data_IF_677082796027
#
_entry.id   IF_677082796027
#
_cell.length_a   1.000
_cell.length_b   1.000
_cell.length_c   1.000
_cell.angle_alpha   90.00
_cell.angle_beta   90.00
_cell.angle_gamma   90.00
#
_symmetry.space_group_name_H-M   'P 1'
#
loop_
_entity.id
_entity.type
_entity.pdbx_description
1 polymer ?
#
# COMPACT_ATOMS: atom_id res chain seq x y z
N UNK A 1 -1.20 -4.53 -18.37
CA UNK A 1 -2.16 -4.34 -17.56
C UNK A 1 -1.61 -3.61 -16.03
N UNK A 2 -2.68 -3.33 -15.01
CA UNK A 2 -2.34 -1.93 -13.80
C UNK A 2 -1.40 -3.18 -12.73
N UNK A 3 -0.84 -2.56 -12.68
CA UNK A 3 0.20 -2.95 -11.22
C UNK A 3 -0.25 -2.58 -10.15
N UNK A 4 -0.53 -3.21 -9.03
CA UNK A 4 -0.94 -2.27 -7.64
C UNK A 4 0.23 -1.93 -6.50
N UNK A 5 0.17 -0.91 -5.53
CA UNK A 5 1.23 -1.28 -4.84
C UNK A 5 0.11 -1.43 -3.79
N UNK A 6 -0.02 -1.73 -3.00
CA UNK A 6 -0.83 -2.14 -1.87
C UNK A 6 -0.11 -1.36 -0.43
N UNK A 7 -0.96 -0.36 0.13
CA UNK A 7 -0.14 -0.33 1.54
C UNK A 7 -1.23 -0.89 2.75
N UNK A 8 -0.77 -0.76 3.72
CA UNK A 8 -0.28 -0.86 5.09
C UNK A 8 -1.71 -0.77 5.61
N UNK A 9 -2.66 0.51 5.56
CA UNK A 9 -4.25 0.86 5.63
C UNK A 9 -4.87 -0.22 5.13
N UNK A 10 -4.51 -0.37 3.97
CA UNK A 10 -5.91 -1.18 3.17
C UNK A 10 -5.83 -2.48 3.65
N UNK A 11 -4.54 -3.46 3.44
CA UNK A 11 -4.51 -4.43 4.26
C UNK A 11 -5.11 -4.88 5.78
N UNK A 12 -4.70 -3.68 6.45
CA UNK A 12 -5.55 -3.55 7.78
C UNK A 12 -6.90 -3.87 7.72
N UNK A 13 -7.72 -2.54 7.29
CA UNK A 13 -8.86 -2.29 6.49
C UNK A 13 -9.76 -3.83 6.39
N UNK A 14 -9.02 -4.11 5.01
CA UNK A 14 -9.93 -5.61 4.55
C UNK A 14 -9.73 -6.74 5.44
N UNK A 15 -8.48 -6.99 6.28
CA UNK A 15 -8.05 -7.55 6.80
C UNK A 15 -9.14 -7.69 8.29
N UNK A 16 -9.80 -6.84 8.94
CA UNK A 16 -10.14 -6.44 10.07
C UNK A 16 -11.50 -5.83 10.16
N UNK A 17 -12.31 -5.28 8.97
CA UNK A 17 -13.12 -4.34 9.01
C UNK A 17 -14.07 -4.85 7.68
N UNK A 18 -13.71 -4.59 6.48
CA UNK A 18 -14.36 -4.87 5.55
C UNK A 18 -14.63 -5.98 4.87
N UNK A 19 -13.16 -6.91 4.57
CA UNK A 19 -13.65 -8.49 4.17
C UNK A 19 -12.65 -9.29 4.93
N UNK A 20 -13.27 -9.76 6.15
CA UNK A 20 -12.61 -10.43 7.20
C UNK A 20 -12.53 -12.03 6.60
N UNK A 21 -11.33 -12.61 6.51
CA UNK A 21 -11.36 -13.68 5.71
C UNK A 21 -12.22 -14.64 5.64
N UNK A 22 -12.49 -15.15 7.37
CA UNK A 22 -13.57 -15.84 7.52
C UNK A 22 -15.13 -15.31 6.81
N UNK A 23 -15.43 -14.69 6.34
CA UNK A 23 -16.65 -14.09 5.70
C UNK A 23 -16.37 -13.81 4.28
N UNK A 24 -15.50 -13.42 3.93
CA UNK A 24 -15.01 -13.05 2.89
C UNK A 24 -13.76 -13.89 1.87
N UNK A 25 -13.71 -15.40 2.03
CA UNK A 25 -12.64 -15.78 1.31
C UNK A 25 -12.33 -15.82 -0.35
N UNK A 26 -13.71 -15.57 -0.71
CA UNK A 26 -13.57 -14.84 -2.06
C UNK A 26 -12.40 -13.86 -2.65
N UNK A 27 -12.83 -12.73 -1.64
CA UNK A 27 -11.97 -11.87 -1.99
C UNK A 27 -10.49 -12.13 -1.73
N UNK A 28 -10.13 -12.88 -0.81
CA UNK A 28 -8.75 -12.85 -0.38
C UNK A 28 -8.19 -14.27 -1.61
N UNK A 29 -9.26 -15.22 -1.90
CA UNK A 29 -8.40 -15.70 -3.56
C UNK A 29 -8.27 -15.04 -4.59
N UNK A 30 -9.28 -13.79 -4.70
CA UNK A 30 -8.62 -12.47 -5.79
C UNK A 30 -7.48 -11.84 -5.63
N UNK A 31 -7.06 -11.42 -3.95
CA UNK A 31 -6.44 -10.77 -3.76
C UNK A 31 -4.79 -12.16 -4.42
N UNK A 32 -4.72 -12.69 -3.46
CA UNK A 32 -4.03 -14.01 -3.73
C UNK A 32 -3.26 -14.82 -5.58
N UNK A 33 -4.95 -14.42 -6.25
CA UNK A 33 -4.90 -14.63 -7.95
C UNK A 33 -3.76 -13.03 -8.22
N UNK A 34 -4.03 -11.81 -7.85
CA UNK A 34 -3.32 -10.56 -7.64
C UNK A 34 -1.84 -11.12 -7.64
N UNK A 35 -1.35 -11.40 -6.52
CA UNK A 35 -0.14 -11.58 -5.52
C UNK A 35 0.16 -12.70 -7.12
N UNK A 36 -0.10 -13.31 -7.37
CA UNK A 36 1.03 -14.79 -7.84
C UNK A 36 0.56 -14.07 -9.71
N UNK A 37 0.04 -13.18 -10.09
CA UNK A 37 0.32 -12.88 -11.34
C UNK A 37 0.93 -11.56 -11.82
N UNK A 38 1.81 -11.70 -10.28
CA UNK A 38 2.66 -10.24 -10.05
C UNK A 38 2.43 -8.60 -9.85
N UNK A 39 0.58 -8.56 -9.95
CA UNK A 39 0.46 -7.41 -10.64
C UNK A 39 -0.33 -7.13 -9.11
N UNK A 40 -0.16 -7.31 -7.87
CA UNK A 40 -0.33 -6.78 -6.47
C UNK A 40 1.24 -6.95 -5.67
N UNK A 41 1.82 -6.06 -5.25
CA UNK A 41 3.05 -5.75 -4.35
C UNK A 41 2.64 -4.57 -3.60
N UNK A 42 3.86 -4.66 -2.81
CA UNK A 42 3.85 -3.51 -1.69
C UNK A 42 5.81 -3.50 -1.60
N UNK A 43 6.36 -2.67 -0.85
CA UNK A 43 7.63 -2.49 -0.64
C UNK A 43 7.30 -2.99 0.85
N UNK A 44 8.94 -3.54 1.36
CA UNK A 44 8.72 -4.55 2.73
C UNK A 44 8.66 -4.46 3.86
N UNK A 45 8.48 -2.81 3.77
CA UNK A 45 8.13 -2.26 4.91
C UNK A 45 7.01 -2.37 5.63
N UNK A 46 6.11 -2.39 4.36
CA UNK A 46 4.69 -2.76 4.60
C UNK A 46 4.11 -3.77 5.58
N UNK A 47 4.99 -5.39 5.24
CA UNK A 47 5.07 -6.50 5.99
C UNK A 47 5.37 -6.53 7.19
N UNK A 48 6.80 -5.76 7.58
CA UNK A 48 7.14 -5.49 8.75
C UNK A 48 6.05 -4.02 9.67
N UNK A 49 5.27 -3.14 9.06
CA UNK A 49 4.27 -2.46 9.23
C UNK A 49 2.84 -3.58 9.89
N UNK A 50 2.79 -4.46 9.63
CA UNK A 50 1.50 -5.54 9.61
C UNK A 50 1.78 -6.10 10.73
N UNK A 51 3.06 -6.78 10.62
CA UNK A 51 3.46 -7.89 11.91
C UNK A 51 3.69 -7.00 13.21
N UNK A 52 3.24 -5.97 13.47
CA UNK A 52 2.79 -4.83 14.66
C UNK A 52 1.93 -4.46 15.28
N UNK A 53 0.69 -4.79 14.06
CA UNK A 53 -0.80 -4.59 14.12
C UNK A 53 -1.42 -5.62 14.23
N UNK A 54 -1.25 -6.67 13.28
CA UNK A 54 -2.26 -7.98 13.26
C UNK A 54 -1.06 -8.96 13.18
N UNK A 55 -0.85 -10.11 14.14
CA UNK A 55 -0.06 -11.28 13.39
C UNK A 55 -0.85 -12.39 12.91
N UNK A 56 -2.43 -12.68 12.60
CA UNK A 56 -2.77 -13.17 11.86
C UNK A 56 -2.62 -12.56 10.03
N UNK A 57 -2.61 -10.94 10.10
CA UNK A 57 -2.80 -10.99 8.68
C UNK A 57 -1.17 -11.19 8.38
N UNK A 58 -0.19 -10.81 9.71
CA UNK A 58 1.22 -11.11 9.27
C UNK A 58 1.71 -12.29 8.47
N UNK A 59 1.06 -13.10 9.37
CA UNK A 59 0.89 -14.39 9.01
C UNK A 59 0.74 -15.17 7.27
N UNK A 60 -0.48 -14.60 7.61
CA UNK A 60 -0.75 -14.57 6.05
C UNK A 60 -0.13 -14.49 4.86
N UNK A 61 0.51 -12.83 5.18
CA UNK A 61 1.00 -12.30 4.17
C UNK A 61 2.75 -12.49 4.05
N UNK A 62 3.07 -13.21 5.43
CA UNK A 62 4.79 -13.84 5.68
C UNK A 62 4.62 -15.14 4.84
N UNK A 63 3.45 -15.74 4.25
CA UNK A 63 3.42 -16.91 3.64
C UNK A 63 3.40 -16.71 1.80
N UNK A 64 3.40 -14.89 1.88
CA UNK A 64 3.40 -14.91 0.60
C UNK A 64 4.48 -13.55 0.52
N UNK A 65 5.47 -14.14 0.43
CA UNK A 65 6.92 -13.24 0.20
C UNK A 65 7.29 -12.63 -0.87
N UNK A 66 6.84 -13.07 -2.02
CA UNK A 66 6.74 -12.87 -3.38
C UNK A 66 6.75 -11.43 -3.46
N UNK A 67 5.16 -11.36 -3.27
CA UNK A 67 4.41 -9.65 -3.24
C UNK A 67 5.59 -8.42 -2.55
N UNK A 68 6.21 -9.07 -1.60
CA UNK A 68 7.17 -7.73 -1.24
C UNK A 68 8.24 -7.75 -2.01
N UNK A 69 8.56 -6.31 -2.15
CA UNK A 69 10.10 -5.98 -2.63
C UNK A 69 10.65 -5.24 -1.84
N UNK A 70 11.99 -5.99 -1.81
CA UNK A 70 13.12 -5.65 -1.45
C UNK A 70 13.63 -3.83 -1.64
N UNK A 71 13.74 -2.90 -1.21
CA UNK A 71 13.98 -1.64 -0.79
C UNK A 71 15.70 -1.25 -1.58
N UNK A 72 15.30 -1.45 -3.10
CA UNK A 72 16.47 -1.21 -3.77
C UNK A 72 16.66 0.43 -3.91
N UNK A 73 18.13 0.50 -4.76
CA UNK A 73 18.94 1.83 -3.95
C UNK A 73 18.01 2.66 -4.82
N UNK A 74 17.14 2.62 -6.18
CA UNK A 74 16.51 3.47 -6.64
C UNK A 74 15.08 3.89 -5.51
N UNK A 75 14.81 2.55 -5.37
CA UNK A 75 13.37 2.86 -4.16
C UNK A 75 13.80 3.79 -3.27
N UNK A 76 15.30 3.25 -2.25
CA UNK A 76 15.41 4.38 -1.38
C UNK A 76 15.95 5.85 -1.44
N UNK A 77 16.33 6.46 -2.70
CA UNK A 77 16.36 7.67 -3.04
C UNK A 77 15.04 8.23 -3.14
N UNK A 78 13.94 7.86 -3.93
CA UNK A 78 13.29 7.94 -3.86
C UNK A 78 12.32 8.11 -3.19
N UNK A 79 12.64 7.53 -1.76
CA UNK A 79 11.81 7.18 -0.61
C UNK A 79 12.15 9.13 0.32
N UNK A 80 13.69 9.07 0.04
CA UNK A 80 14.43 10.13 0.58
C UNK A 80 13.57 11.45 0.27
N UNK A 81 13.88 11.69 -1.56
CA UNK A 81 13.41 12.75 -1.92
C UNK A 81 11.69 13.18 -1.91
N UNK A 82 11.10 11.89 -1.38
CA UNK A 82 9.77 12.33 -1.16
C UNK A 82 9.57 13.10 0.21
N UNK A 83 10.03 12.34 1.48
CA UNK A 83 10.24 12.71 2.85
C UNK A 83 10.96 14.22 2.64
N UNK A 84 12.04 14.46 2.20
CA UNK A 84 12.53 15.90 1.80
C UNK A 84 11.38 17.18 1.47
N UNK A 85 10.79 16.59 0.59
CA UNK A 85 9.72 17.27 -0.06
C UNK A 85 8.40 17.78 0.88
N UNK A 86 7.91 16.04 1.35
CA UNK A 86 7.18 16.25 2.28
C UNK A 86 7.18 15.45 3.75
N UNK A 87 8.25 16.24 4.63
CA UNK A 87 8.58 16.15 5.60
C UNK A 87 7.32 15.53 7.01
N UNK A 88 6.31 15.87 6.90
CA UNK A 88 5.16 15.41 7.76
C UNK A 88 4.57 14.17 7.09
N UNK A 89 4.98 13.83 5.77
CA UNK A 89 4.01 12.59 5.66
C UNK A 89 3.89 11.25 6.99
N UNK A 90 4.76 11.05 7.34
CA UNK A 90 5.35 10.18 8.42
C UNK A 90 4.36 10.57 10.07
N UNK A 91 4.30 11.94 9.70
CA UNK A 91 3.95 12.36 11.07
C UNK A 91 5.20 12.37 11.99
N UNK A 92 4.83 12.88 13.77
CA UNK A 92 6.02 12.98 14.30
C UNK A 92 6.33 11.51 14.95
N UNK A 93 4.88 10.94 15.50
CA UNK A 93 5.12 10.00 15.85
C UNK A 93 5.49 8.40 15.08
N UNK A 94 5.63 8.58 13.66
CA UNK A 94 5.76 7.48 12.74
C UNK A 94 7.17 7.73 12.10
N UNK A 95 7.67 8.40 12.33
CA UNK A 95 9.17 9.08 11.52
C UNK A 95 9.98 7.14 11.28
N UNK A 96 10.12 6.63 12.33
CA UNK A 96 10.87 5.62 12.16
C UNK A 96 10.23 4.09 11.58
N UNK A 97 9.12 4.60 11.51
CA UNK A 97 8.38 2.77 11.21
C UNK A 97 7.18 2.88 10.03
N UNK A 98 6.95 4.33 9.79
CA UNK A 98 5.89 4.42 8.70
C UNK A 98 6.11 3.82 7.41
N UNK A 99 5.80 3.04 6.91
CA UNK A 99 5.67 2.48 5.43
C UNK A 99 5.31 3.36 3.81
N UNK A 100 5.00 4.56 4.30
CA UNK A 100 4.65 5.70 3.64
C UNK A 100 5.06 5.88 2.44
N UNK A 101 6.24 6.79 2.95
CA UNK A 101 7.25 6.90 2.01
C UNK A 101 7.76 5.86 1.05
N UNK A 102 7.91 5.01 1.34
CA UNK A 102 8.27 3.15 0.65
C UNK A 102 7.45 2.92 -0.24
N UNK A 103 6.06 2.84 -0.26
CA UNK A 103 4.96 2.55 -0.70
C UNK A 103 4.52 3.46 -1.89
N UNK A 104 4.97 4.92 -1.78
CA UNK A 104 4.82 5.98 -2.87
C UNK A 104 5.95 5.89 -3.23
N UNK A 105 7.40 5.88 -2.99
CA UNK A 105 8.66 5.57 -3.80
C UNK A 105 8.74 4.37 -5.06
N UNK A 106 7.95 3.02 -4.18
CA UNK A 106 8.18 2.02 -5.48
C UNK A 106 6.93 2.43 -6.10
N UNK A 107 5.93 3.01 -6.05
CA UNK A 107 4.85 3.03 -6.83
C UNK A 107 5.09 3.95 -7.55
N UNK A 108 6.29 5.17 -7.83
CA UNK A 108 6.58 5.97 -8.35
C UNK A 108 7.49 5.24 -9.43
N UNK A 109 8.49 5.02 -8.82
CA UNK A 109 9.62 4.15 -9.40
C UNK A 109 9.39 2.93 -10.86
N UNK A 110 8.08 2.61 -10.18
CA UNK A 110 7.82 1.45 -11.08
C UNK A 110 6.30 1.45 -11.76
N UNK A 111 5.89 2.77 -11.47
CA UNK A 111 4.91 3.22 -12.48
C UNK A 111 3.56 2.24 -11.83
N UNK A 112 3.42 1.52 -10.31
CA UNK A 112 1.87 1.55 -10.39
C UNK A 112 1.22 2.64 -9.43
N UNK A 113 -0.26 1.62 -9.13
CA UNK A 113 -0.98 2.60 -8.86
C UNK A 113 -1.29 2.35 -7.29
N UNK A 114 -1.53 2.96 -6.31
CA UNK A 114 -1.39 2.98 -5.21
C UNK A 114 -2.87 2.26 -4.81
N UNK A 115 -3.02 1.32 -3.79
CA UNK A 115 -4.04 0.82 -2.89
C UNK A 115 -4.43 1.40 -1.58
N UNK A 116 -4.80 2.22 -1.52
CA UNK A 116 -5.13 2.50 0.03
C UNK A 116 -6.61 3.32 0.58
N UNK A 117 -5.93 2.85 1.48
CA UNK A 117 -8.10 3.44 2.73
C UNK A 117 -7.66 4.96 3.37
N UNK A 118 -6.34 5.18 2.93
CA UNK A 118 -6.65 6.65 3.42
C UNK A 118 -6.82 7.60 2.61
N UNK A 119 -7.34 9.02 3.20
CA UNK A 119 -8.70 10.06 2.73
C UNK A 119 -7.50 10.61 2.13
N UNK A 120 -7.72 11.85 1.10
CA UNK A 120 -7.03 13.58 1.38
C UNK A 120 -7.35 14.22 2.47
N UNK A 121 -5.91 14.53 3.28
CA UNK A 121 -6.15 15.17 4.16
C UNK A 121 -6.80 16.56 3.95
N UNK A 122 -6.32 16.98 2.47
CA UNK A 122 -6.74 18.51 1.76
C UNK A 122 -5.66 19.42 2.21
N UNK A 123 -4.35 18.79 2.89
CA UNK A 123 -3.46 19.63 3.46
C UNK A 123 -1.72 19.29 2.49
N UNK A 124 -1.03 20.17 2.13
CA UNK A 124 0.51 19.44 1.62
C UNK A 124 1.46 19.82 3.04
N UNK A 125 0.90 20.52 4.00
CA UNK A 125 1.87 20.34 5.36
C UNK A 125 1.55 18.91 6.28
N UNK A 126 0.43 18.55 6.18
CA UNK A 126 0.50 16.79 6.80
C UNK A 126 -0.66 16.34 5.57
N UNK A 127 0.70 15.89 4.60
CA UNK A 127 -0.28 15.18 3.69
C UNK A 127 -0.46 13.48 4.00
N UNK A 128 -1.44 12.98 3.42
CA UNK A 128 -1.61 11.77 3.66
C UNK A 128 -1.17 11.30 2.13
N UNK A 129 -0.94 9.70 1.98
CA UNK A 129 -0.83 9.69 0.36
C UNK A 129 -0.96 10.16 -0.35
N UNK A 130 -2.85 9.97 -0.65
CA UNK A 130 -3.21 10.44 -1.86
C UNK A 130 -2.98 12.00 -2.18
N UNK A 131 -2.85 12.92 -0.99
CA UNK A 131 -2.34 13.90 -1.42
C UNK A 131 -0.96 14.22 -1.78
N UNK A 132 0.03 13.42 -1.55
CA UNK A 132 1.30 13.42 -2.38
C UNK A 132 1.47 12.84 -3.93
N UNK A 133 0.46 11.54 -3.88
CA UNK A 133 0.55 11.54 -5.18
C UNK A 133 -0.12 12.46 -5.98
N UNK A 134 -1.30 13.34 -5.64
CA UNK A 134 -1.81 14.46 -6.32
C UNK A 134 -0.72 15.51 -7.06
N UNK A 135 0.20 15.44 -5.64
CA UNK A 135 1.36 16.68 -6.16
C UNK A 135 2.19 16.22 -6.61
N UNK A 136 2.77 15.14 -7.07
CA UNK A 136 3.46 14.62 -7.42
C UNK A 136 3.03 14.03 -9.11
N UNK A 137 1.93 14.32 -9.25
CA UNK A 137 1.67 14.00 -10.49
C UNK A 137 1.44 12.41 -11.20
N UNK A 138 1.53 11.80 -9.57
CA UNK A 138 1.12 10.22 -10.12
C UNK A 138 -0.07 9.68 -10.19
N UNK A 139 -0.83 8.48 -10.97
CA UNK A 139 -1.68 8.08 -11.06
C UNK A 139 -2.63 8.15 -9.39
N UNK A 140 -4.20 8.38 -9.78
CA UNK A 140 -4.75 8.84 -8.67
C UNK A 140 -5.07 7.33 -7.51
N UNK A 141 -4.46 7.43 -6.65
CA UNK A 141 -5.00 6.28 -5.45
C UNK A 141 -6.36 6.20 -5.83
N UNK A 142 -6.35 4.62 -5.12
CA UNK A 142 -7.77 3.73 -5.36
C UNK A 142 -8.07 3.49 -3.82
N UNK A 143 -9.29 3.34 -3.87
CA UNK A 143 -9.80 2.34 -2.25
C UNK A 143 -10.51 0.80 -3.02
N UNK A 144 -10.18 -0.02 -2.02
CA UNK A 144 -10.31 -1.34 -1.47
C UNK A 144 -11.14 -1.32 -2.59
N UNK A 145 -12.53 -0.35 -2.68
CA UNK A 145 -13.89 -0.99 -3.32
C UNK A 145 -13.25 -0.74 -4.91
N UNK A 146 -12.87 0.62 -4.64
CA UNK A 146 -12.58 0.80 -6.33
C UNK A 146 -11.48 -0.24 -7.48
N UNK A 147 -10.78 -0.79 -6.36
CA UNK A 147 -9.66 -1.99 -6.86
C UNK A 147 -10.37 -3.41 -7.41
N UNK A 148 -11.72 -4.05 -6.35
CA UNK A 148 -12.63 -4.79 -6.75
C UNK A 148 -13.40 -4.29 -7.97
N UNK A 149 -13.88 -2.97 -8.03
CA UNK A 149 -14.57 -2.86 -9.59
C UNK A 149 -13.52 -2.68 -10.61
N UNK A 150 -12.24 -1.76 -10.41
CA UNK A 150 -10.97 -2.37 -11.41
C UNK A 150 -10.90 -3.48 -11.88
N UNK A 151 -10.70 -4.21 -11.37
CA UNK A 151 -11.10 -5.85 -12.11
C UNK A 151 -11.79 -6.46 -11.84
N UNK A 152 -13.23 -5.98 -11.83
CA UNK A 152 -14.39 -6.76 -12.36
C UNK A 152 -14.55 -7.58 -11.26
N UNK A 153 -14.32 -7.84 -10.13
CA UNK A 153 -14.50 -9.22 -9.30
C UNK A 153 -15.75 -9.00 -8.91
N UNK A 154 -16.27 -10.24 -8.86
CA UNK A 154 -17.53 -10.90 -8.39
C UNK A 154 -17.57 -11.94 -7.04
N UNK A 155 -18.14 -11.54 -6.41
CA UNK A 155 -18.04 -12.44 -4.94
C UNK A 155 -19.08 -12.81 -4.56
#
# INVERSE_FOLDING_TARGET
MVVYCIDTSALIAAWQERYPIENFPPFWNRVDGLITAGRLTAPVEVLRETGRRSDELHAWLNARKQMFRELEDAIQIEAANVLARFPRLVGERRLRTSADPFVIALARVAQMQIVTEEKPSGSLQRPHIPDVCTALGMRPCISLLELIRAERWVM
#
